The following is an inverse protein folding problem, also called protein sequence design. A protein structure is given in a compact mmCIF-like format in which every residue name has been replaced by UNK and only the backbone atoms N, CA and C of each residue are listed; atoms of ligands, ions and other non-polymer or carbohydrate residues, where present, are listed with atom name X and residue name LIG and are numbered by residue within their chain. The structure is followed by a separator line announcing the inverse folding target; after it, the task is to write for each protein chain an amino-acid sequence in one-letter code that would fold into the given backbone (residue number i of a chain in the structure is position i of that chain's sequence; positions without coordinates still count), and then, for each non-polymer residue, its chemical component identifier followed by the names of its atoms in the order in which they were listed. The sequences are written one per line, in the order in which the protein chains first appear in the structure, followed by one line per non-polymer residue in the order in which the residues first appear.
data_IF_915123481115
#
_entry.id   IF_915123481115
#
_cell.length_a   1.000
_cell.length_b   1.000
_cell.length_c   1.000
_cell.angle_alpha   90.00
_cell.angle_beta   90.00
_cell.angle_gamma   90.00
#
_symmetry.space_group_name_H-M   'P 1'
#
loop_
_entity.id
_entity.type
_entity.pdbx_description
1 polymer ?
#
# COMPACT_ATOMS: atom_id res chain seq x y z
N UNK A 1 -60.70 -42.45 -41.48
CA UNK A 1 -59.94 -41.51 -42.07
C UNK A 1 -59.76 -40.20 -41.27
N UNK A 2 -58.93 -39.36 -41.02
CA UNK A 2 -58.78 -38.45 -39.93
C UNK A 2 -59.44 -36.86 -39.80
N UNK A 3 -59.59 -36.66 -38.87
CA UNK A 3 -60.08 -35.00 -38.65
C UNK A 3 -59.66 -34.55 -37.36
N UNK A 4 -58.38 -33.62 -37.30
CA UNK A 4 -58.18 -32.76 -36.80
C UNK A 4 -58.38 -32.24 -34.91
N UNK A 5 -57.06 -31.73 -34.83
CA UNK A 5 -56.44 -30.89 -33.73
C UNK A 5 -57.47 -29.99 -32.81
N UNK A 6 -57.49 -29.95 -31.43
CA UNK A 6 -57.42 -29.48 -30.43
C UNK A 6 -56.68 -29.12 -29.20
N UNK A 7 -55.92 -27.95 -28.89
CA UNK A 7 -54.70 -27.61 -28.29
C UNK A 7 -56.05 -27.15 -27.27
N UNK A 8 -55.49 -27.72 -25.73
CA UNK A 8 -56.01 -26.63 -24.78
C UNK A 8 -55.08 -26.84 -23.86
N UNK A 9 -54.36 -25.11 -23.55
CA UNK A 9 -54.00 -24.51 -22.53
C UNK A 9 -54.88 -25.13 -20.81
N UNK A 10 -54.37 -24.65 -20.07
CA UNK A 10 -54.53 -24.21 -18.85
C UNK A 10 -53.59 -23.93 -18.18
N UNK A 11 -53.37 -23.11 -17.68
CA UNK A 11 -52.91 -22.73 -16.08
C UNK A 11 -51.44 -22.83 -15.05
N UNK A 12 -50.51 -22.30 -15.41
CA UNK A 12 -49.65 -22.12 -14.41
C UNK A 12 -49.71 -21.45 -13.26
N UNK A 13 -50.03 -22.25 -12.17
CA UNK A 13 -50.06 -21.47 -10.50
C UNK A 13 -48.59 -21.37 -10.01
N UNK A 14 -48.44 -19.95 -10.31
CA UNK A 14 -47.37 -19.31 -9.72
C UNK A 14 -47.21 -19.46 -7.49
N UNK A 15 -46.64 -20.76 -7.26
CA UNK A 15 -46.70 -20.69 -5.52
C UNK A 15 -45.64 -19.33 -5.46
N UNK A 16 -46.38 -18.66 -4.19
CA UNK A 16 -45.14 -18.00 -3.89
C UNK A 16 -44.70 -17.99 -2.89
N UNK A 17 -43.73 -18.80 -2.24
CA UNK A 17 -43.16 -18.89 -1.31
C UNK A 17 -42.38 -18.15 -0.79
N UNK A 18 -42.88 -17.55 0.81
CA UNK A 18 -42.44 -16.46 1.75
C UNK A 18 -40.99 -17.13 2.40
N UNK A 19 -39.77 -16.21 3.01
CA UNK A 19 -38.75 -16.46 3.21
C UNK A 19 -38.81 -16.98 4.73
N UNK A 20 -38.73 -17.90 5.40
CA UNK A 20 -39.19 -17.80 7.11
C UNK A 20 -38.44 -16.53 7.77
N UNK A 21 -38.63 -16.43 9.26
CA UNK A 21 -37.75 -15.35 9.82
C UNK A 21 -36.70 -15.45 10.34
N UNK A 22 -36.01 -14.80 10.20
CA UNK A 22 -34.73 -14.97 10.88
C UNK A 22 -34.07 -15.10 12.29
N UNK A 23 -33.82 -16.24 12.57
CA UNK A 23 -33.26 -16.26 14.17
C UNK A 23 -32.21 -15.60 14.69
N UNK A 24 -32.77 -15.28 15.52
CA UNK A 24 -31.85 -13.80 16.06
C UNK A 24 -31.17 -15.20 17.17
N UNK A 25 -30.10 -15.21 16.86
CA UNK A 25 -28.79 -16.04 17.98
C UNK A 25 -27.96 -15.15 18.44
N UNK A 26 -28.29 -15.22 19.79
CA UNK A 26 -27.85 -14.13 21.03
C UNK A 26 -26.66 -14.69 20.80
N UNK A 27 -25.68 -13.68 20.62
CA UNK A 27 -24.09 -13.94 20.59
C UNK A 27 -23.83 -13.62 22.34
N UNK A 28 -23.53 -14.90 22.71
CA UNK A 28 -23.32 -15.15 23.85
C UNK A 28 -21.47 -14.33 23.97
N UNK A 29 -21.66 -13.36 24.68
CA UNK A 29 -20.29 -12.80 25.09
C UNK A 29 -19.55 -13.62 25.70
N UNK A 30 -18.16 -13.77 25.16
CA UNK A 30 -17.07 -14.93 25.68
C UNK A 30 -16.48 -14.19 26.68
N UNK A 31 -16.36 -15.03 28.04
CA UNK A 31 -16.38 -14.42 29.26
C UNK A 31 -14.21 -14.23 28.34
N UNK A 32 -13.95 -12.67 29.57
CA UNK A 32 -12.98 -12.51 29.77
C UNK A 32 -11.52 -14.04 29.89
N UNK A 33 -10.74 -14.29 29.00
CA UNK A 33 -9.96 -14.92 29.32
C UNK A 33 -8.95 -15.06 30.41
N UNK A 34 -8.30 -15.48 31.28
CA UNK A 34 -7.09 -15.30 31.97
C UNK A 34 -6.15 -14.76 31.76
N UNK A 35 -5.94 -14.30 31.88
CA UNK A 35 -3.91 -13.67 31.44
C UNK A 35 -3.23 -14.88 31.68
N UNK A 36 -2.97 -15.51 30.92
CA UNK A 36 -2.04 -16.90 31.10
C UNK A 36 -0.34 -16.20 30.97
N UNK A 37 0.13 -16.32 31.94
CA UNK A 37 1.48 -15.35 32.09
C UNK A 37 2.56 -16.65 31.45
N UNK A 38 3.17 -15.62 29.99
CA UNK A 38 3.97 -16.37 29.11
C UNK A 38 4.94 -17.18 30.01
N UNK A 39 5.33 -18.67 29.83
CA UNK A 39 6.37 -19.23 30.41
C UNK A 39 7.80 -18.24 30.02
N UNK A 40 8.73 -18.06 31.57
CA UNK A 40 9.78 -17.55 31.02
C UNK A 40 10.47 -17.61 29.96
N UNK A 41 10.99 -19.12 29.73
CA UNK A 41 11.86 -19.32 28.50
C UNK A 41 11.03 -19.21 26.87
N UNK A 42 9.91 -18.81 26.87
CA UNK A 42 9.31 -18.53 25.79
C UNK A 42 9.45 -16.64 25.91
N UNK A 43 9.32 -16.24 26.55
CA UNK A 43 9.28 -14.93 26.81
C UNK A 43 10.92 -14.17 26.50
N UNK A 44 11.80 -15.22 26.55
CA UNK A 44 13.37 -14.99 26.16
C UNK A 44 13.63 -15.56 24.43
N UNK A 45 12.90 -16.36 24.16
CA UNK A 45 13.11 -16.48 22.66
C UNK A 45 12.38 -15.68 22.00
N UNK A 46 10.92 -15.06 22.08
CA UNK A 46 10.54 -13.97 21.35
C UNK A 46 11.23 -12.64 21.46
N UNK A 47 12.12 -12.47 22.73
CA UNK A 47 13.17 -11.29 22.92
C UNK A 47 14.15 -11.31 21.97
N UNK A 48 14.71 -12.69 22.42
CA UNK A 48 16.15 -12.77 21.35
C UNK A 48 15.74 -12.67 20.05
N UNK A 49 14.40 -13.24 19.22
CA UNK A 49 14.44 -12.99 17.80
C UNK A 49 13.95 -11.85 17.15
N UNK A 50 13.29 -11.39 18.26
CA UNK A 50 13.44 -9.39 17.61
C UNK A 50 14.40 -9.01 17.54
N UNK A 51 15.11 -8.80 18.77
CA UNK A 51 16.30 -8.41 19.23
C UNK A 51 17.82 -8.21 17.38
N UNK A 52 17.60 -10.23 17.38
CA UNK A 52 18.12 -10.89 15.95
C UNK A 52 17.71 -9.93 14.93
N UNK A 53 16.49 -9.41 14.33
CA UNK A 53 15.93 -9.26 12.91
C UNK A 53 16.15 -7.72 12.89
N UNK A 54 16.16 -6.90 14.15
CA UNK A 54 16.55 -5.65 14.36
C UNK A 54 17.16 -5.17 13.29
N UNK A 55 18.50 -5.20 13.25
CA UNK A 55 19.87 -5.02 12.12
C UNK A 55 19.78 -5.61 11.48
N UNK A 56 18.78 -6.32 11.08
CA UNK A 56 18.42 -7.05 9.45
C UNK A 56 17.33 -5.89 8.89
N UNK A 57 16.80 -5.18 9.43
CA UNK A 57 15.77 -4.23 8.94
C UNK A 57 16.19 -3.17 8.27
N UNK A 58 17.52 -2.67 9.71
CA UNK A 58 18.69 -1.46 8.88
C UNK A 58 19.00 -1.69 8.14
N UNK A 59 19.84 -3.00 7.44
CA UNK A 59 20.80 -3.44 6.99
C UNK A 59 19.84 -3.38 5.71
N UNK A 60 18.63 -4.32 5.40
CA UNK A 60 18.01 -4.35 4.30
C UNK A 60 17.42 -2.67 3.73
N UNK A 61 16.96 -2.31 4.64
CA UNK A 61 16.82 -1.13 4.24
C UNK A 61 17.47 0.14 3.65
N UNK A 62 19.00 -0.17 4.24
CA UNK A 62 20.08 0.45 3.39
C UNK A 62 20.34 0.18 1.65
N UNK A 63 20.11 -1.35 1.49
CA UNK A 63 20.53 -1.87 0.60
C UNK A 63 19.21 -2.05 -0.50
N UNK A 64 17.82 -1.91 -0.13
CA UNK A 64 17.29 -2.01 -1.01
C UNK A 64 16.61 -0.37 -1.59
N UNK A 65 17.08 0.23 -0.86
CA UNK A 65 16.97 1.84 -1.25
C UNK A 65 15.41 2.39 -0.35
N UNK A 66 15.18 3.52 -0.77
CA UNK A 66 14.08 4.25 -0.04
C UNK A 66 12.53 3.87 -0.72
N UNK A 67 13.07 3.45 -1.67
CA UNK A 67 11.82 3.09 -2.28
C UNK A 67 10.93 1.88 -1.51
N UNK A 68 11.34 0.84 -0.70
CA UNK A 68 11.32 -0.24 -0.08
C UNK A 68 11.41 -0.20 1.51
N UNK A 69 9.89 -0.26 2.50
CA UNK A 69 9.67 -0.56 3.69
C UNK A 69 9.84 -1.44 4.29
N UNK A 70 10.77 -1.62 4.89
CA UNK A 70 10.89 -2.92 6.61
C UNK A 70 10.21 -2.61 7.64
N UNK A 71 9.43 -3.20 8.11
CA UNK A 71 8.77 -3.24 9.35
C UNK A 71 8.58 -4.78 10.19
N UNK A 72 9.05 -4.54 11.33
CA UNK A 72 9.03 -5.38 12.09
C UNK A 72 8.06 -4.89 12.91
N UNK A 73 7.48 -6.00 13.34
CA UNK A 73 6.27 -5.70 14.46
C UNK A 73 6.35 -6.70 15.52
N UNK A 74 6.25 -6.38 17.13
CA UNK A 74 5.55 -7.21 17.48
C UNK A 74 4.19 -7.55 17.65
N UNK A 75 3.93 -8.37 17.80
CA UNK A 75 2.70 -8.54 17.59
C UNK A 75 1.89 -9.32 19.16
N UNK A 76 2.71 -8.98 20.46
CA UNK A 76 2.38 -9.15 21.35
C UNK A 76 1.55 -7.63 21.55
N UNK A 77 2.08 -6.41 21.22
CA UNK A 77 1.87 -5.44 21.55
C UNK A 77 1.01 -4.49 20.39
N UNK A 78 -0.23 -4.82 20.15
CA UNK A 78 -1.20 -4.42 18.64
C UNK A 78 -1.04 -2.93 18.49
N UNK A 79 -1.25 -2.01 19.66
CA UNK A 79 -1.39 -1.08 20.16
C UNK A 79 0.57 -0.21 19.95
N UNK A 80 1.13 -0.63 19.67
CA UNK A 80 2.19 0.13 19.62
C UNK A 80 3.47 -1.25 18.93
N UNK A 81 2.64 -1.49 17.88
CA UNK A 81 3.66 -2.87 17.27
C UNK A 81 4.59 -2.82 16.56
N UNK A 82 4.92 -1.49 15.73
CA UNK A 82 6.18 -1.21 15.92
C UNK A 82 7.13 -1.04 16.05
N UNK A 83 8.06 -2.25 16.24
CA UNK A 83 9.36 -2.38 17.12
C UNK A 83 11.01 -2.13 16.38
N UNK A 84 10.83 -2.00 14.79
CA UNK A 84 11.92 -1.96 14.04
C UNK A 84 11.01 -1.53 12.59
N UNK A 85 11.75 -0.10 12.20
CA UNK A 85 11.66 0.14 10.86
C UNK A 85 12.54 0.55 10.03
N UNK A 86 12.43 0.51 8.10
CA UNK A 86 13.41 1.22 7.64
C UNK A 86 12.78 1.71 6.58
N UNK A 87 12.33 3.29 6.46
CA UNK A 87 12.07 3.55 5.06
C UNK A 87 10.47 3.66 5.41
N UNK A 88 10.66 4.09 6.39
CA UNK A 88 8.58 4.60 6.90
C UNK A 88 8.04 5.28 6.39
N UNK A 89 8.94 6.28 5.58
CA UNK A 89 8.27 7.44 4.92
C UNK A 89 7.10 6.76 3.54
N UNK A 90 7.46 5.52 3.63
CA UNK A 90 6.80 4.81 2.13
C UNK A 90 4.77 4.72 2.84
N UNK A 91 4.69 3.88 3.94
CA UNK A 91 3.78 3.60 4.75
C UNK A 91 3.41 5.13 5.55
N UNK A 92 4.14 5.94 5.81
CA UNK A 92 4.13 6.74 7.16
C UNK A 92 4.35 6.55 8.67
N UNK A 93 4.56 5.02 8.72
CA UNK A 93 4.68 4.54 9.93
C UNK A 93 6.14 5.03 10.41
N UNK A 94 6.21 5.10 11.57
CA UNK A 94 7.29 4.85 12.54
C UNK A 94 7.29 4.10 13.79
N UNK A 95 8.40 3.49 14.40
CA UNK A 95 8.38 2.68 15.88
C UNK A 95 7.43 3.49 17.06
N UNK A 96 6.68 2.64 17.45
CA UNK A 96 5.53 2.48 18.17
C UNK A 96 4.22 3.07 17.19
N UNK A 97 4.10 2.82 16.08
CA UNK A 97 3.16 2.67 15.16
C UNK A 97 1.86 1.57 15.81
N UNK A 98 0.92 1.52 15.46
CA UNK A 98 -0.20 0.59 15.44
C UNK A 98 0.02 -0.54 14.51
N UNK A 99 -0.31 -1.71 14.77
CA UNK A 99 -0.72 -2.89 13.79
C UNK A 99 -1.80 -2.55 13.05
N UNK A 100 -2.49 -1.60 12.95
CA UNK A 100 -3.55 -0.59 12.02
C UNK A 100 -2.72 0.25 11.18
N UNK A 101 -2.12 1.17 11.75
CA UNK A 101 -1.78 1.99 10.88
C UNK A 101 -0.88 1.89 9.69
N UNK A 102 -0.69 0.67 9.15
CA UNK A 102 -0.07 0.09 7.72
C UNK A 102 -0.66 0.71 6.64
N UNK A 103 -0.45 -0.18 5.62
CA UNK A 103 -1.35 -0.11 4.12
C UNK A 103 -2.67 -0.33 4.40
N UNK A 104 -3.44 0.34 3.25
CA UNK A 104 -5.22 0.34 3.24
C UNK A 104 -4.88 -0.99 2.53
N UNK A 105 -6.39 -2.00 3.00
CA UNK A 105 -6.27 -3.19 2.55
C UNK A 105 -5.36 -3.73 2.00
N UNK A 106 -4.58 -4.67 3.35
CA UNK A 106 -3.96 -5.58 3.73
C UNK A 106 -4.93 -6.46 4.87
N UNK A 107 -5.98 -6.75 4.11
CA UNK A 107 -6.84 -8.07 3.99
C UNK A 107 -5.95 -8.78 3.75
N UNK A 108 -4.70 -9.02 2.80
CA UNK A 108 -3.76 -9.91 2.60
C UNK A 108 -2.86 -10.36 4.49
N UNK A 109 -2.15 -9.31 5.19
CA UNK A 109 -1.64 -9.73 6.58
C UNK A 109 -2.84 -10.14 7.46
N UNK A 110 -4.40 -9.46 7.29
CA UNK A 110 -5.30 -10.02 8.08
C UNK A 110 -5.43 -11.42 7.87
N UNK A 111 -5.94 -11.98 6.73
CA UNK A 111 -6.38 -13.25 6.19
C UNK A 111 -4.91 -14.03 6.32
N UNK A 112 -3.88 -14.01 6.13
CA UNK A 112 -2.39 -13.46 6.24
C UNK A 112 -2.19 -14.58 7.97
N UNK A 113 -2.55 -13.74 8.91
CA UNK A 113 -2.85 -14.07 10.56
C UNK A 113 -3.65 -14.73 11.03
N UNK A 114 -5.00 -14.87 10.00
CA UNK A 114 -5.66 -15.50 10.66
C UNK A 114 -5.65 -16.99 10.13
N UNK A 115 -5.51 -17.02 8.63
CA UNK A 115 -4.95 -18.72 8.42
C UNK A 115 -3.58 -19.02 9.22
N UNK A 116 -2.60 -17.69 9.92
CA UNK A 116 -1.46 -18.05 10.47
C UNK A 116 -1.48 -18.86 11.91
N UNK A 117 -2.83 -18.29 12.21
CA UNK A 117 -3.63 -18.22 13.75
C UNK A 117 -4.37 -19.96 13.85
N UNK A 118 -4.37 -20.34 12.74
CA UNK A 118 -4.68 -22.12 12.19
C UNK A 118 -3.66 -23.53 12.94
N UNK A 119 -4.05 -23.41 14.04
CA UNK A 119 -2.88 -24.26 14.55
C UNK A 119 -1.86 -25.50 14.18
N UNK A 120 -2.40 -25.69 13.23
CA UNK A 120 -1.70 -26.92 12.15
C UNK A 120 -0.48 -26.91 11.86
N UNK A 121 0.00 -25.77 12.50
CA UNK A 121 2.09 -25.23 11.81
C UNK A 121 2.64 -24.84 12.97
N UNK A 122 3.49 -25.41 13.37
CA UNK A 122 4.69 -25.39 14.57
C UNK A 122 5.43 -24.01 13.84
N UNK A 123 5.77 -23.83 12.51
CA UNK A 123 6.67 -23.31 11.72
C UNK A 123 6.56 -21.81 11.43
N UNK A 124 7.88 -21.12 10.93
CA UNK A 124 6.91 -19.43 10.48
C UNK A 124 6.46 -19.81 8.93
N UNK A 125 5.75 -18.67 8.92
CA UNK A 125 4.78 -18.48 7.89
C UNK A 125 5.52 -17.26 6.82
N UNK A 126 5.65 -18.13 5.33
CA UNK A 126 5.80 -17.02 4.53
C UNK A 126 4.56 -16.44 3.83
N UNK A 127 3.78 -15.30 3.86
CA UNK A 127 2.76 -14.62 2.69
C UNK A 127 3.59 -13.93 1.38
N UNK A 128 3.63 -14.46 0.93
CA UNK A 128 4.27 -14.32 -0.67
C UNK A 128 3.15 -12.84 -1.52
N UNK A 129 4.44 -12.26 -1.65
CA UNK A 129 3.90 -10.95 -2.68
C UNK A 129 2.46 -10.91 -3.03
N UNK A 130 1.97 -9.98 -2.57
CA UNK A 130 0.39 -8.98 -2.61
C UNK A 130 0.38 -7.73 -2.63
N UNK A 131 -0.78 -7.36 -3.51
CA UNK A 131 -0.83 -6.20 -3.83
C UNK A 131 -1.56 -5.32 -2.08
N UNK A 132 -1.03 -3.67 -1.69
CA UNK A 132 -1.41 -3.33 -0.82
C UNK A 132 -1.44 -2.09 -1.25
N UNK A 133 -2.20 -0.78 -0.31
CA UNK A 133 -2.07 0.58 -0.80
C UNK A 133 -1.47 1.65 0.34
N UNK A 134 -1.04 2.31 0.34
CA UNK A 134 -0.42 3.41 1.16
C UNK A 134 -1.58 3.85 1.53
N UNK A 135 -1.95 4.51 2.93
CA UNK A 135 -2.97 5.79 3.46
C UNK A 135 -3.59 6.53 2.03
N UNK A 136 -2.32 7.06 1.11
CA UNK A 136 -2.74 7.78 0.60
C UNK A 136 -2.98 6.98 -0.90
N UNK A 137 -3.29 5.80 -1.09
CA UNK A 137 -3.89 5.30 -2.43
C UNK A 137 -3.00 4.77 -3.43
N UNK A 138 -1.44 4.88 -2.80
CA UNK A 138 -0.84 4.41 -3.75
C UNK A 138 -0.27 2.72 -3.69
N UNK A 139 -0.09 1.99 -4.86
CA UNK A 139 0.34 0.71 -4.87
C UNK A 139 1.28 0.16 -4.26
N UNK A 140 1.59 -0.93 -3.82
CA UNK A 140 2.74 -1.61 -2.97
C UNK A 140 2.67 -2.67 -3.33
N UNK A 141 3.27 -3.20 -3.56
CA UNK A 141 4.19 -4.72 -3.66
C UNK A 141 4.21 -5.16 -2.33
N UNK A 142 3.60 -5.98 -1.69
CA UNK A 142 3.81 -6.31 -0.34
C UNK A 142 4.26 -7.78 0.04
N UNK A 143 4.63 -8.32 1.21
CA UNK A 143 5.52 -9.33 1.40
C UNK A 143 5.74 -9.66 3.00
N UNK A 144 5.32 -10.51 3.99
CA UNK A 144 5.29 -10.67 5.30
C UNK A 144 5.63 -12.00 5.74
N UNK A 145 6.35 -12.33 6.50
CA UNK A 145 6.90 -13.20 7.55
C UNK A 145 6.31 -12.83 8.82
N UNK A 146 5.38 -14.27 9.09
CA UNK A 146 5.06 -14.61 10.53
C UNK A 146 5.85 -15.48 11.37
N UNK A 147 6.07 -14.89 12.73
CA UNK A 147 7.46 -15.54 13.35
C UNK A 147 6.12 -16.39 14.39
N UNK A 148 6.80 -17.55 14.58
CA UNK A 148 6.01 -18.00 15.65
C UNK A 148 6.95 -18.45 16.98
N UNK A 149 6.82 -18.89 18.64
CA UNK A 149 7.60 -19.06 19.68
C UNK A 149 7.55 -20.87 19.24
N UNK A 150 8.36 -21.06 20.02
CA UNK A 150 7.97 -22.84 20.07
C UNK A 150 7.01 -23.23 20.68
N UNK A 151 5.97 -22.90 20.88
CA UNK A 151 4.58 -23.36 21.29
C UNK A 151 3.55 -23.18 19.92
N UNK A 152 4.57 -22.23 19.10
CA UNK A 152 3.23 -22.00 17.67
C UNK A 152 2.94 -21.18 17.57
N UNK A 153 2.72 -19.75 18.62
CA UNK A 153 2.02 -19.03 19.08
C UNK A 153 2.48 -17.59 17.94
N UNK A 154 2.24 -17.10 17.05
CA UNK A 154 2.38 -15.54 16.23
C UNK A 154 2.81 -14.63 17.26
N UNK A 155 4.14 -14.41 16.95
CA UNK A 155 4.52 -13.16 17.95
C UNK A 155 4.97 -11.74 17.50
N UNK A 156 5.74 -12.28 16.60
CA UNK A 156 6.38 -10.87 15.46
C UNK A 156 5.97 -11.65 13.79
N UNK A 157 5.92 -10.04 13.58
CA UNK A 157 5.71 -10.01 11.77
C UNK A 157 7.01 -9.23 11.21
N UNK A 158 7.49 -9.62 10.23
CA UNK A 158 8.69 -8.95 9.12
C UNK A 158 7.85 -8.56 8.18
N UNK A 159 7.75 -7.39 7.58
CA UNK A 159 6.82 -6.97 6.68
C UNK A 159 7.46 -5.87 5.63
N UNK A 160 7.33 -6.29 4.19
CA UNK A 160 8.18 -5.32 3.37
C UNK A 160 6.98 -5.21 2.54
N UNK A 161 7.44 -3.67 2.04
CA UNK A 161 6.20 -3.42 1.29
C UNK A 161 7.11 -2.22 0.42
N UNK A 162 6.93 -2.51 -1.05
CA UNK A 162 7.86 -1.65 -2.47
C UNK A 162 6.68 -0.64 -2.97
N UNK A 163 7.23 0.33 -3.04
CA UNK A 163 6.53 1.48 -4.04
C UNK A 163 7.48 1.31 -5.39
N UNK A 164 6.82 0.55 -6.37
CA UNK A 164 7.16 0.34 -7.87
C UNK A 164 6.98 1.06 -8.87
N UNK A 165 6.15 2.67 -8.50
CA UNK A 165 6.03 3.82 -9.09
C UNK A 165 7.04 4.21 -10.10
N UNK A 166 8.00 4.65 -9.59
CA UNK A 166 9.70 5.25 -10.13
C UNK A 166 10.01 3.99 -11.57
N UNK A 167 9.65 3.11 -10.84
CA UNK A 167 10.26 1.76 -11.97
C UNK A 167 9.85 1.55 -12.66
N UNK A 168 8.40 1.60 -12.71
CA UNK A 168 6.88 1.93 -13.96
C UNK A 168 7.08 3.00 -14.70
N UNK A 169 7.58 4.23 -13.84
CA UNK A 169 7.81 5.43 -14.96
C UNK A 169 8.76 5.22 -15.87
N UNK A 170 10.25 4.73 -15.01
CA UNK A 170 11.12 4.94 -15.91
C UNK A 170 10.87 4.01 -17.11
N UNK A 171 10.39 2.85 -16.54
CA UNK A 171 10.01 1.27 -17.86
C UNK A 171 9.73 1.91 -19.04
N UNK A 172 7.93 3.10 -18.60
CA UNK A 172 7.31 3.66 -19.66
C UNK A 172 8.33 4.89 -20.30
N UNK A 173 8.81 5.58 -19.42
CA UNK A 173 9.68 6.53 -20.44
C UNK A 173 11.06 5.96 -21.55
N UNK A 174 11.08 4.89 -20.95
CA UNK A 174 12.54 4.16 -21.68
C UNK A 174 11.93 3.25 -22.88
N UNK A 175 10.56 2.76 -22.81
CA UNK A 175 9.69 2.13 -24.18
C UNK A 175 9.18 3.46 -25.19
N UNK A 176 8.71 4.61 -24.61
CA UNK A 176 8.67 5.58 -25.50
C UNK A 176 9.73 6.17 -26.36
N UNK A 177 10.91 6.31 -25.44
CA UNK A 177 12.24 6.67 -25.64
C UNK A 177 13.03 5.54 -26.88
N UNK A 178 12.85 4.42 -26.83
CA UNK A 178 13.09 3.85 -27.26
C UNK A 178 12.29 3.61 -29.16
N UNK A 179 11.27 3.38 -28.86
CA UNK A 179 9.80 3.04 -30.03
C UNK A 179 9.65 4.30 -31.33
N UNK A 180 10.52 5.51 -30.52
CA UNK A 180 10.66 6.27 -31.47
C UNK A 180 9.18 7.75 -31.55
N UNK A 181 9.18 8.97 -31.93
CA UNK A 181 8.29 9.31 -32.59
C UNK A 181 7.71 8.99 -33.41
N UNK A 182 6.41 8.73 -33.75
CA UNK A 182 6.04 8.99 -35.29
C UNK A 182 6.28 9.94 -35.85
N UNK A 183 6.60 9.89 -37.54
CA UNK A 183 7.16 10.84 -38.13
C UNK A 183 6.33 12.40 -37.34
N UNK A 184 6.84 13.72 -37.95
CA UNK A 184 5.97 14.71 -37.63
C UNK A 184 4.97 14.91 -38.81
N UNK A 185 3.13 14.52 -38.84
CA UNK A 185 2.22 15.20 -39.28
C UNK A 185 2.62 16.51 -38.43
N UNK A 186 2.65 17.26 -39.64
CA UNK A 186 2.01 18.62 -39.16
C UNK A 186 0.99 19.18 -38.66
N UNK A 187 1.15 19.41 -36.97
CA UNK A 187 0.49 20.43 -36.89
C UNK A 187 0.98 20.70 -34.70
N UNK A 188 0.97 21.85 -34.53
CA UNK A 188 1.86 21.83 -33.40
C UNK A 188 0.76 21.71 -31.91
N UNK A 189 0.21 21.11 -31.60
CA UNK A 189 -1.19 20.76 -30.18
C UNK A 189 -0.95 19.33 -29.40
N UNK A 190 -1.01 19.27 -28.93
CA UNK A 190 -0.66 17.75 -28.16
C UNK A 190 0.17 16.63 -28.67
N UNK A 191 1.72 16.51 -27.90
CA UNK A 191 1.88 14.96 -27.80
C UNK A 191 1.29 14.23 -27.17
N UNK A 192 0.56 13.25 -27.27
CA UNK A 192 0.07 12.52 -26.96
C UNK A 192 1.07 11.16 -25.66
N UNK A 193 1.03 12.00 -25.30
CA UNK A 193 2.24 10.52 -24.17
C UNK A 193 1.35 9.85 -24.10
N UNK A 194 1.62 8.63 -24.13
CA UNK A 194 1.27 7.05 -23.91
C UNK A 194 0.12 7.53 -22.57
N UNK A 195 -1.25 6.80 -22.95
CA UNK A 195 -2.18 7.07 -21.86
C UNK A 195 -1.95 6.61 -20.46
N UNK A 196 -1.08 5.25 -20.44
CA UNK A 196 -0.86 4.67 -18.66
C UNK A 196 0.15 5.76 -18.38
N UNK A 197 1.16 6.25 -18.97
CA UNK A 197 2.17 7.35 -18.11
C UNK A 197 1.19 8.17 -17.48
N UNK A 198 0.69 8.88 -18.53
CA UNK A 198 -0.10 10.24 -17.70
C UNK A 198 -1.12 9.83 -16.93
N UNK A 199 -2.00 8.45 -16.94
CA UNK A 199 -2.53 8.16 -16.03
C UNK A 199 -1.57 8.19 -14.82
N UNK A 200 -0.43 7.64 -14.83
CA UNK A 200 0.52 7.64 -13.57
C UNK A 200 1.16 9.20 -12.98
N UNK A 201 1.40 9.45 -13.70
CA UNK A 201 1.83 10.98 -13.37
C UNK A 201 0.58 12.04 -12.43
N UNK A 202 -0.66 11.60 -13.19
CA UNK A 202 -2.01 12.09 -12.44
C UNK A 202 -1.89 11.53 -10.99
N UNK A 203 -1.81 10.11 -11.03
CA UNK A 203 -1.85 9.64 -9.72
C UNK A 203 -0.68 10.06 -9.03
N UNK A 204 0.56 10.01 -8.93
CA UNK A 204 1.52 10.52 -8.43
C UNK A 204 1.10 12.05 -8.00
N UNK A 205 0.44 12.83 -8.66
CA UNK A 205 0.16 14.50 -7.88
C UNK A 205 -1.11 14.17 -7.23
N UNK A 206 -1.68 13.76 -7.64
CA UNK A 206 -3.17 13.21 -6.72
C UNK A 206 -2.50 12.73 -5.56
N UNK A 207 -1.98 11.48 -5.13
CA UNK A 207 -1.54 10.84 -4.16
C UNK A 207 -0.68 12.08 -3.19
N UNK A 208 0.13 12.86 -3.76
CA UNK A 208 1.03 13.95 -3.34
C UNK A 208 0.17 14.89 -2.29
N UNK A 209 -0.77 14.88 -2.98
CA UNK A 209 -1.82 16.14 -2.72
C UNK A 209 -3.06 15.89 -1.55
N UNK A 210 -3.13 14.53 -1.65
CA UNK A 210 -4.17 14.21 -0.81
C UNK A 210 -3.36 13.92 0.25
N UNK A 211 -2.53 13.74 0.52
CA UNK A 211 -1.29 14.07 1.76
C UNK A 211 -2.01 14.45 3.09
N UNK A 212 -2.52 15.70 2.73
CA UNK A 212 -2.89 16.25 3.52
C UNK A 212 -4.31 16.95 3.75
N UNK A 213 -5.26 16.19 2.92
CA UNK A 213 -6.54 15.98 3.33
C UNK A 213 -7.39 17.44 3.03
N UNK A 214 -6.78 18.60 2.48
CA UNK A 214 -7.21 19.91 2.42
C UNK A 214 -7.27 20.43 0.81
N UNK A 215 -8.21 20.99 0.27
CA UNK A 215 -7.99 22.03 -0.96
C UNK A 215 -5.98 22.73 -0.75
N UNK A 216 -6.07 22.77 -1.73
CA UNK A 216 -4.58 23.13 -2.68
C UNK A 216 -4.19 24.38 -2.21
N UNK A 217 -5.60 25.32 -2.48
CA UNK A 217 -5.65 26.51 -2.10
C UNK A 217 -5.58 26.75 -0.82
N UNK A 218 -5.66 25.78 0.26
CA UNK A 218 -5.68 25.89 1.95
C UNK A 218 -4.72 25.42 2.21
N UNK A 219 -3.37 25.18 1.56
CA UNK A 219 -1.79 24.00 1.78
C UNK A 219 -1.11 25.37 2.10
N UNK A 220 -0.46 25.49 2.94
CA UNK A 220 1.12 26.38 3.12
C UNK A 220 2.14 25.96 1.97
N UNK A 221 3.03 27.37 2.32
CA UNK A 221 4.68 26.59 1.66
C UNK A 221 5.13 24.96 2.05
N UNK A 222 5.22 24.84 3.56
CA UNK A 222 5.66 23.57 3.75
C UNK A 222 5.59 22.44 2.88
N UNK A 223 3.76 22.35 3.01
CA UNK A 223 2.86 21.64 2.73
C UNK A 223 3.04 21.44 1.29
N UNK A 224 3.08 22.49 0.19
CA UNK A 224 3.70 22.51 -0.87
C UNK A 224 4.70 21.59 -1.73
N UNK A 225 5.68 22.32 -0.17
CA UNK A 225 7.02 21.91 -0.85
C UNK A 225 7.37 20.52 -0.50
N UNK A 226 6.82 19.86 0.43
CA UNK A 226 6.34 18.81 0.78
C UNK A 226 5.69 17.57 -0.50
N UNK A 227 4.56 18.13 -0.86
CA UNK A 227 3.95 17.46 -1.62
C UNK A 227 4.97 17.74 -3.13
N UNK A 228 6.05 18.09 -3.67
CA UNK A 228 7.03 18.56 -4.57
C UNK A 228 7.96 17.57 -4.27
N UNK A 229 8.48 17.55 -3.24
CA UNK A 229 9.00 16.27 -2.64
C UNK A 229 9.18 14.72 -2.66
N UNK A 230 7.51 14.71 -2.27
CA UNK A 230 6.56 13.57 -2.28
C UNK A 230 6.81 13.03 -3.83
N UNK A 231 6.34 14.05 -4.24
CA UNK A 231 6.84 13.74 -6.46
C UNK A 231 8.25 13.45 -6.90
N UNK A 232 8.63 14.02 -6.39
CA UNK A 232 10.36 13.76 -6.65
C UNK A 232 10.96 12.65 -6.30
N UNK A 233 10.50 12.04 -5.54
CA UNK A 233 10.59 10.86 -4.73
C UNK A 233 10.64 9.91 -5.80
N UNK A 234 8.49 10.10 -5.77
CA UNK A 234 8.32 8.69 -6.94
C UNK A 234 8.66 8.92 -8.12
N UNK A 235 9.82 9.61 -8.47
CA UNK A 235 10.51 10.03 -9.87
C UNK A 235 10.04 10.98 -10.70
N UNK A 236 8.63 11.62 -10.84
CA UNK A 236 7.88 12.43 -11.02
C UNK A 236 8.57 13.37 -12.40
N UNK A 237 9.22 13.80 -11.95
CA UNK A 237 10.32 14.59 -12.73
C UNK A 237 11.52 14.56 -13.60
N UNK A 238 11.22 12.82 -13.67
CA UNK A 238 12.12 11.73 -14.36
C UNK A 238 11.76 12.42 -16.30
N UNK A 239 10.41 12.66 -16.19
CA UNK A 239 9.53 12.47 -17.32
C UNK A 239 9.55 13.93 -18.09
N UNK A 240 9.16 14.27 -18.87
CA UNK A 240 9.19 15.65 -19.43
C UNK A 240 8.03 16.58 -19.68
N UNK A 241 7.53 17.22 -19.43
CA UNK A 241 6.85 17.90 -19.23
C UNK A 241 5.89 18.19 -17.79
N UNK A 242 6.46 16.64 -17.13
CA UNK A 242 5.66 16.47 -15.82
C UNK A 242 5.63 18.03 -14.91
N UNK A 243 7.03 18.74 -14.80
CA UNK A 243 7.22 20.43 -14.25
C UNK A 243 5.90 21.02 -14.34
N UNK A 244 5.22 20.98 -15.70
CA UNK A 244 4.04 21.95 -16.17
C UNK A 244 2.72 21.19 -15.63
N UNK A 245 2.78 19.83 -15.32
CA UNK A 245 1.36 19.22 -14.82
C UNK A 245 1.63 19.24 -13.28
N UNK A 246 2.81 19.02 -12.57
CA UNK A 246 2.89 19.47 -11.16
C UNK A 246 2.38 21.04 -10.58
N UNK A 247 2.74 21.83 -11.14
CA UNK A 247 3.03 23.51 -11.33
C UNK A 247 1.40 23.77 -11.34
N UNK A 248 0.43 22.78 -12.31
CA UNK A 248 -0.75 23.63 -12.89
C UNK A 248 -1.83 22.76 -11.06
N UNK A 249 -1.26 21.38 -10.91
CA UNK A 249 -2.02 20.72 -10.41
C UNK A 249 -1.87 21.19 -8.77
N UNK A 250 -0.60 22.05 -8.17
CA UNK A 250 -0.64 23.05 -7.17
C UNK A 250 -1.16 24.62 -6.80
N UNK A 251 -1.43 24.81 -8.34
CA UNK A 251 -1.55 26.20 -8.40
C UNK A 251 -0.33 26.94 -8.32
N UNK A 252 0.82 26.69 -8.78
CA UNK A 252 1.72 27.55 -9.09
C UNK A 252 2.34 27.72 -10.37
N UNK A 253 3.26 28.41 -10.12
CA UNK A 253 4.34 28.71 -11.55
C UNK A 253 5.02 27.59 -11.53
N UNK A 254 5.86 27.19 -12.83
CA UNK A 254 6.34 26.18 -12.98
C UNK A 254 8.11 26.74 -12.48
N UNK A 255 8.55 28.08 -12.80
CA UNK A 255 9.46 28.85 -11.71
C UNK A 255 9.37 28.36 -9.99
N UNK A 256 8.18 28.48 -9.13
CA UNK A 256 8.19 27.90 -7.87
C UNK A 256 8.52 26.21 -8.00
N UNK A 257 8.32 25.82 -9.10
CA UNK A 257 7.93 24.15 -9.16
C UNK A 257 10.15 24.10 -8.88
N UNK A 258 10.32 24.99 -9.82
CA UNK A 258 12.11 24.48 -9.71
C UNK A 258 12.85 25.02 -8.42
N UNK A 259 12.15 26.30 -7.90
CA UNK A 259 12.78 26.92 -6.65
C UNK A 259 12.34 25.59 -5.36
N UNK A 260 11.72 24.87 -5.35
CA UNK A 260 11.22 23.78 -4.29
C UNK A 260 12.13 22.69 -4.57
N UNK A 261 11.87 22.46 -5.99
CA UNK A 261 13.24 21.00 -6.16
C UNK A 261 14.73 21.42 -6.04
N UNK A 262 15.10 23.01 -6.04
CA UNK A 262 16.40 22.93 -5.32
C UNK A 262 16.92 23.02 -3.69
N UNK A 263 15.32 23.36 -3.71
CA UNK A 263 15.49 23.70 -2.25
C UNK A 263 15.94 22.45 -1.14
N UNK A 264 14.78 21.42 -2.03
CA UNK A 264 14.71 20.17 -1.29
C UNK A 264 16.23 19.24 -1.53
N UNK A 265 17.08 19.60 -2.37
CA UNK A 265 18.35 18.70 -3.05
C UNK A 265 19.18 19.58 -2.43
N UNK A 266 18.94 20.76 -1.81
CA UNK A 266 19.93 21.54 -1.11
C UNK A 266 19.42 20.86 0.29
N UNK A 267 18.68 20.46 0.78
CA UNK A 267 18.59 19.74 2.42
C UNK A 267 18.69 18.56 2.24
N UNK A 268 18.62 17.85 1.51
CA UNK A 268 19.20 16.24 1.36
C UNK A 268 20.85 16.13 0.91
N UNK A 269 21.59 16.99 0.84
CA UNK A 269 22.68 17.40 0.76
C UNK A 269 23.22 16.74 -0.40
N UNK A 270 22.75 16.55 -1.64
CA UNK A 270 23.73 16.10 -3.05
C UNK A 270 24.22 17.94 -3.28
N UNK A 271 25.31 17.96 -2.76
CA UNK A 271 26.68 18.83 -2.84
C UNK A 271 27.46 18.03 -4.03
N UNK A 272 27.50 18.66 -5.17
CA UNK A 272 28.11 18.15 -6.64
C UNK A 272 29.41 18.05 -5.95
#
# INVERSE_FOLDING_TARGET
MPATRKTAETSSARSTAQPPPASRARSRAAKPSKATTVPPAIAEERRRIVEVLKPVVEMMGRMLGPNTELVLHDLTQPDASVVAIANGHVSGRKVGSTILSGPKDDRAFGAAWSAATDLSGSGHSVVNVYPTLTGTGTPLKSATVIYRDADGTPFAALCMNADLTVFKLAHAWLEHAIQGAPAPAATPESREESPDMDLLMGEIIRSAIRTFGKPVQLMNKEEKVHAVEEMLRRGLFIVKGSVGRAAAALDMSRFSIYNYLDEIRKREGFSK
#
